data_IF_792499510690
#
_entry.id   IF_792499510690
#
_cell.length_a   1.000
_cell.length_b   1.000
_cell.length_c   1.000
_cell.angle_alpha   90.00
_cell.angle_beta   90.00
_cell.angle_gamma   90.00
#
_symmetry.space_group_name_H-M   'P 1'
#
loop_
_entity.id
_entity.type
_entity.pdbx_description
1 polymer ?
#
# COMPACT_ATOMS: atom_id res chain seq x y z
N UNK A 1 8.29 -15.80 -1.08
CA UNK A 1 7.50 -14.28 -1.16
C UNK A 1 6.55 -14.16 -1.62
N UNK A 2 5.29 -13.58 -1.16
CA UNK A 2 4.56 -12.76 -1.46
C UNK A 2 4.97 -11.48 -1.44
N UNK A 3 4.89 -10.44 -2.38
CA UNK A 3 5.06 -9.14 -1.79
C UNK A 3 3.62 -7.90 -2.27
N UNK A 4 3.31 -7.23 -0.90
CA UNK A 4 1.83 -6.62 -1.54
C UNK A 4 2.75 -5.23 -1.10
N UNK A 5 2.63 -4.03 -2.07
CA UNK A 5 3.10 -2.84 -1.83
C UNK A 5 1.96 -1.90 -2.19
N UNK A 6 1.70 -1.13 -1.03
CA UNK A 6 0.49 -0.59 -1.52
C UNK A 6 0.43 0.80 -2.12
N UNK A 7 -0.24 1.29 -2.61
CA UNK A 7 -0.47 3.16 -3.32
C UNK A 7 -0.20 3.76 -2.46
N UNK A 8 0.73 4.89 -2.46
CA UNK A 8 1.59 5.96 -1.85
C UNK A 8 1.56 7.53 -2.27
N UNK A 9 0.51 7.82 -3.42
CA UNK A 9 -0.10 9.18 -3.58
C UNK A 9 -1.21 9.15 -3.34
N UNK A 10 -2.07 10.23 -2.52
CA UNK A 10 -3.17 10.14 -2.48
C UNK A 10 -4.12 11.13 -3.23
N UNK A 11 -5.15 11.48 -4.05
CA UNK A 11 -5.85 12.51 -4.42
C UNK A 11 -6.18 13.79 -3.97
N UNK A 12 -6.03 13.99 -2.22
CA UNK A 12 -5.96 14.99 -1.31
C UNK A 12 -8.02 15.03 -1.57
N UNK A 13 -8.76 14.35 -1.92
CA UNK A 13 -10.05 14.93 -1.96
C UNK A 13 -11.18 14.30 -0.94
N UNK A 14 -11.03 12.85 -0.61
CA UNK A 14 -11.45 11.64 0.00
C UNK A 14 -10.85 10.46 0.50
N UNK A 15 -10.99 10.20 1.59
CA UNK A 15 -10.71 8.99 2.41
C UNK A 15 -11.31 7.69 1.36
N UNK A 16 -12.09 7.80 0.35
CA UNK A 16 -12.43 6.92 -0.20
C UNK A 16 -12.61 7.63 -1.74
N UNK A 17 -13.32 6.17 -2.56
CA UNK A 17 -14.17 6.45 -4.32
C UNK A 17 -15.04 5.48 -4.53
N UNK A 18 -15.63 5.75 -5.73
CA UNK A 18 -16.98 5.24 -5.56
C UNK A 18 -16.26 3.50 -6.48
N UNK A 19 -15.38 3.39 -6.71
CA UNK A 19 -14.73 2.01 -7.27
C UNK A 19 -13.68 1.30 -5.91
N UNK A 20 -13.47 2.28 -4.56
CA UNK A 20 -12.63 2.17 -3.77
C UNK A 20 -10.41 1.99 -3.84
N UNK A 21 -10.58 2.70 -5.42
CA UNK A 21 -9.18 2.71 -5.75
C UNK A 21 -8.79 3.93 -6.19
N UNK A 22 -9.51 4.61 -6.92
CA UNK A 22 -9.31 5.87 -8.02
C UNK A 22 -8.78 6.76 -6.97
N UNK A 23 -8.66 6.97 -5.53
CA UNK A 23 -8.12 7.89 -4.67
C UNK A 23 -6.62 7.89 -4.13
N UNK A 24 -6.11 6.83 -4.55
CA UNK A 24 -4.99 6.33 -4.54
C UNK A 24 -4.38 5.76 -5.74
N UNK A 25 -3.01 6.16 -5.89
CA UNK A 25 -1.71 6.07 -6.96
C UNK A 25 -0.82 5.35 -6.18
N UNK A 26 0.37 4.87 -7.80
CA UNK A 26 1.98 4.61 -6.95
C UNK A 26 1.88 5.57 -7.41
N UNK A 27 3.57 6.11 -6.91
CA UNK A 27 4.44 7.45 -7.28
C UNK A 27 5.71 6.50 -8.21
N UNK A 28 5.81 6.94 -9.50
CA UNK A 28 6.78 6.40 -10.45
C UNK A 28 8.11 6.94 -10.08
N UNK A 29 9.27 6.66 -9.78
CA UNK A 29 10.26 6.96 -9.13
C UNK A 29 10.51 7.75 -8.14
N UNK A 30 9.53 7.71 -7.20
CA UNK A 30 9.63 8.48 -5.85
C UNK A 30 8.65 9.55 -6.26
N UNK A 31 8.18 10.02 -7.57
CA UNK A 31 7.10 11.12 -7.67
C UNK A 31 6.00 10.36 -7.87
N UNK A 32 4.85 11.20 -7.05
CA UNK A 32 3.32 11.36 -7.37
C UNK A 32 3.20 11.92 -8.63
N UNK A 33 2.06 11.41 -9.21
CA UNK A 33 1.25 12.01 -10.76
C UNK A 33 0.33 13.30 -9.49
N UNK A 34 0.39 14.37 -10.58
CA UNK A 34 -0.28 15.78 -10.26
C UNK A 34 -1.86 15.11 -10.03
N UNK A 35 -2.07 14.10 -10.54
CA UNK A 35 -3.44 13.61 -10.04
C UNK A 35 -3.47 13.08 -8.50
N UNK A 36 -2.39 12.95 -8.04
CA UNK A 36 -2.41 12.45 -6.61
C UNK A 36 -1.19 13.24 -5.66
N UNK A 37 -1.46 14.57 -5.36
CA UNK A 37 -0.34 15.31 -4.99
C UNK A 37 0.54 14.87 -3.64
N UNK A 38 -0.29 14.13 -2.85
CA UNK A 38 -0.12 14.05 -1.42
C UNK A 38 1.02 12.72 -1.56
N UNK A 39 1.70 12.70 -0.72
CA UNK A 39 2.79 11.68 -0.79
C UNK A 39 2.46 11.07 0.34
N UNK A 40 2.47 9.71 0.81
CA UNK A 40 2.25 9.15 1.83
C UNK A 40 3.36 8.11 2.07
N UNK A 41 3.27 7.80 3.71
CA UNK A 41 4.95 6.62 3.74
C UNK A 41 4.43 5.36 2.86
N UNK A 42 5.10 5.07 2.02
CA UNK A 42 5.32 3.59 1.80
C UNK A 42 5.17 2.88 2.76
N UNK A 43 3.80 1.61 2.48
CA UNK A 43 3.69 0.23 2.97
C UNK A 43 3.74 -0.60 2.07
N UNK A 44 4.52 -1.74 2.94
CA UNK A 44 5.24 -2.79 1.95
C UNK A 44 4.79 -4.21 3.15
N UNK A 45 4.22 -5.03 2.25
CA UNK A 45 4.08 -6.23 2.93
C UNK A 45 4.30 -7.22 2.66
N UNK A 46 4.84 -8.22 3.07
CA UNK A 46 5.97 -9.27 2.78
C UNK A 46 5.83 -10.56 3.05
N UNK A 47 4.85 -11.54 2.74
CA UNK A 47 5.03 -12.78 3.60
C UNK A 47 5.35 -14.00 2.75
N UNK A 48 6.15 -14.15 4.10
CA UNK A 48 7.45 -15.56 3.53
C UNK A 48 6.12 -16.68 3.84
N UNK A 49 6.28 -17.45 2.98
CA UNK A 49 6.40 -19.10 2.84
C UNK A 49 7.16 -19.87 2.59
N UNK A 50 6.66 -20.89 2.91
CA UNK A 50 7.59 -22.35 2.81
C UNK A 50 8.16 -22.40 1.62
N UNK A 51 8.87 -23.29 1.51
CA UNK A 51 9.55 -23.78 -0.23
C UNK A 51 8.05 -24.86 -0.47
N UNK A 52 7.52 -24.50 -1.76
CA UNK A 52 6.90 -25.57 -2.20
C UNK A 52 7.04 -26.18 -3.43
N UNK A 53 6.84 -27.06 -4.08
CA UNK A 53 7.16 -27.77 -5.33
C UNK A 53 6.82 -27.01 -6.41
N UNK A 54 7.68 -26.99 -7.08
CA UNK A 54 7.40 -26.13 -8.77
C UNK A 54 6.03 -26.19 -9.40
N UNK A 55 5.38 -27.39 -8.88
CA UNK A 55 4.32 -27.36 -9.64
C UNK A 55 2.88 -27.55 -8.02
N UNK A 56 3.20 -26.71 -7.32
CA UNK A 56 2.34 -26.39 -6.39
C UNK A 56 1.40 -25.01 -7.17
N UNK A 57 0.63 -25.22 -6.94
CA UNK A 57 -0.94 -24.14 -7.44
C UNK A 57 -1.63 -23.85 -5.88
N UNK A 58 -1.84 -22.30 -5.76
CA UNK A 58 -2.87 -22.03 -4.85
C UNK A 58 -4.25 -22.81 -5.08
N UNK A 59 -5.00 -23.47 -4.16
CA UNK A 59 -6.28 -23.59 -4.68
C UNK A 59 -7.47 -22.69 -4.90
N UNK A 60 -7.10 -21.29 -4.30
CA UNK A 60 -7.97 -20.09 -5.18
C UNK A 60 -7.46 -19.51 -6.58
N UNK A 61 -6.58 -20.55 -6.97
CA UNK A 61 -6.55 -20.18 -8.66
C UNK A 61 -5.42 -18.72 -8.61
N UNK A 62 -6.10 -18.12 -9.80
CA UNK A 62 -4.93 -16.49 -10.28
C UNK A 62 -5.37 -15.81 -9.52
N UNK A 63 -6.59 -15.39 -8.34
CA UNK A 63 -6.99 -14.24 -7.44
C UNK A 63 -6.62 -14.26 -6.12
N UNK A 64 -5.09 -15.15 -5.78
CA UNK A 64 -5.51 -15.46 -4.30
C UNK A 64 -4.95 -14.70 -3.15
N UNK A 65 -4.23 -13.20 -3.20
CA UNK A 65 -4.01 -12.85 -2.67
C UNK A 65 -4.53 -10.86 -2.69
N UNK A 66 -5.31 -10.74 -1.41
CA UNK A 66 -5.71 -9.25 -0.86
C UNK A 66 -4.41 -8.97 0.44
N UNK A 67 -4.69 -7.60 0.28
CA UNK A 67 -4.44 -6.85 1.73
C UNK A 67 -4.70 -5.69 1.83
N UNK A 68 -5.05 -5.66 3.29
CA UNK A 68 -6.19 -4.47 4.00
C UNK A 68 -5.04 -4.12 4.77
N UNK A 69 -4.58 -2.69 5.23
CA UNK A 69 -3.62 -2.39 5.84
C UNK A 69 -4.82 -1.06 7.01
N UNK A 70 -4.93 -1.60 8.01
CA UNK A 70 -5.62 -0.47 9.14
C UNK A 70 -4.33 -0.12 10.18
N UNK A 71 -4.28 1.31 10.10
CA UNK A 71 -3.58 1.73 11.23
C UNK A 71 -4.70 1.57 12.50
N UNK A 72 -3.56 0.57 13.42
CA UNK A 72 -3.37 0.82 14.83
C UNK A 72 -3.06 1.98 15.57
N UNK A 73 -1.96 2.53 15.17
CA UNK A 73 -1.27 3.44 16.29
C UNK A 73 -1.46 4.67 16.75
N UNK A 74 -1.22 5.57 17.62
CA UNK A 74 -1.45 6.49 17.96
C UNK A 74 -1.08 7.77 17.08
N UNK A 75 -2.41 8.43 17.00
CA UNK A 75 -1.94 9.24 15.52
C UNK A 75 -0.87 10.77 15.90
N UNK A 76 -0.86 10.81 17.47
CA UNK A 76 0.31 11.88 17.62
C UNK A 76 1.37 11.77 17.32
N UNK A 77 1.68 10.20 17.61
CA UNK A 77 2.65 9.33 16.98
C UNK A 77 3.33 9.32 16.28
N UNK A 78 2.48 8.50 15.13
CA UNK A 78 2.62 8.14 13.63
C UNK A 78 2.29 9.92 13.02
N UNK A 79 1.93 11.04 13.20
CA UNK A 79 2.20 12.10 12.96
C UNK A 79 3.10 13.28 12.77
N UNK A 80 3.96 12.76 13.73
CA UNK A 80 5.58 13.05 14.33
C UNK A 80 6.54 12.40 13.47
N UNK A 81 6.22 11.54 13.29
CA UNK A 81 7.07 10.16 12.69
C UNK A 81 7.16 10.78 10.94
N UNK A 82 5.78 10.62 10.78
CA UNK A 82 6.03 11.14 9.21
C UNK A 82 6.40 12.22 8.42
N UNK A 83 6.41 13.46 9.86
CA UNK A 83 6.48 14.75 9.40
C UNK A 83 8.10 14.21 9.52
N UNK A 84 9.20 14.12 10.66
CA UNK A 84 9.98 13.93 10.72
C UNK A 84 10.88 13.19 9.60
N UNK A 85 10.09 12.31 8.44
CA UNK A 85 10.47 11.62 7.60
C UNK A 85 10.26 12.21 6.25
N UNK A 86 9.72 13.31 6.11
CA UNK A 86 9.35 14.25 4.91
C UNK A 86 10.00 15.67 4.90
N UNK A 87 10.40 16.30 5.95
CA UNK A 87 11.41 17.05 6.12
C UNK A 87 13.07 16.91 5.69
#
# INVERSE_FOLDING_TARGET
VLNVRFPNCWNGKGVDSADHKRHMSYSAAGTCPASHPARLPTISLALIYPSTSRHARLSSGKFAAHADFMNGWDDNVLSRLVAALND
#
